data_IF_366120691341
#
_entry.id   IF_366120691341
#
_cell.length_a   1.000
_cell.length_b   1.000
_cell.length_c   1.000
_cell.angle_alpha   90.00
_cell.angle_beta   90.00
_cell.angle_gamma   90.00
#
_symmetry.space_group_name_H-M   'P 1'
#
loop_
_entity.id
_entity.type
_entity.pdbx_description
1 polymer ?
#
# COMPACT_ATOMS: atom_id res chain seq x y z
N UNK A 1 6.54 -17.45 -0.81
CA UNK A 1 7.15 -16.48 -1.30
C UNK A 1 5.99 -15.28 -1.75
N UNK A 2 5.93 -14.52 -0.87
CA UNK A 2 4.92 -12.95 -1.23
C UNK A 2 5.82 -12.26 -1.46
N UNK A 3 6.41 -11.50 -3.22
CA UNK A 3 6.69 -10.91 -3.18
C UNK A 3 5.65 -9.78 -3.48
N UNK A 4 6.68 -8.83 -3.06
CA UNK A 4 6.26 -7.29 -2.79
C UNK A 4 5.66 -6.82 -4.01
N UNK A 5 5.17 -6.23 -4.18
CA UNK A 5 4.75 -5.62 -5.75
C UNK A 5 5.24 -4.88 -6.38
N UNK A 6 5.74 -4.91 -7.38
CA UNK A 6 6.69 -3.45 -8.14
C UNK A 6 6.63 -2.50 -7.85
N UNK A 7 5.46 -2.07 -7.89
CA UNK A 7 4.92 -0.86 -7.62
C UNK A 7 5.46 0.04 -6.17
N UNK A 8 5.25 -1.34 -5.14
CA UNK A 8 5.43 -0.79 -3.64
C UNK A 8 7.01 -0.36 -3.04
N UNK A 9 7.39 -1.19 -4.04
CA UNK A 9 9.78 -0.68 -4.06
C UNK A 9 9.50 0.40 -4.43
N UNK A 10 8.61 1.36 -5.24
CA UNK A 10 8.86 2.61 -5.67
C UNK A 10 8.38 3.80 -5.13
N UNK A 11 7.33 3.16 -3.58
CA UNK A 11 6.56 4.35 -3.07
C UNK A 11 8.08 4.61 -2.44
N UNK A 12 8.72 3.53 -2.39
CA UNK A 12 10.03 3.42 -0.86
C UNK A 12 11.14 4.48 -1.60
N UNK A 13 11.38 5.07 -2.84
CA UNK A 13 12.58 5.99 -3.59
C UNK A 13 12.48 7.17 -3.50
N UNK A 14 10.76 7.56 -3.30
CA UNK A 14 10.58 8.42 -3.03
C UNK A 14 11.00 9.65 -2.44
N UNK A 15 11.86 9.43 -1.31
CA UNK A 15 11.88 9.84 0.29
C UNK A 15 13.37 10.01 0.76
N UNK A 16 14.31 9.86 -0.11
CA UNK A 16 15.46 9.80 -0.56
C UNK A 16 16.36 11.22 -1.02
N UNK A 17 16.88 11.78 -0.95
CA UNK A 17 17.66 13.10 -1.41
C UNK A 17 19.07 12.26 -1.38
N UNK A 18 19.30 11.41 -2.62
CA UNK A 18 20.40 10.84 -2.83
C UNK A 18 20.32 10.06 -4.64
N UNK A 19 21.52 11.13 -4.94
CA UNK A 19 21.68 11.13 -6.00
C UNK A 19 22.42 9.42 -6.71
N UNK A 20 21.12 8.76 -6.72
CA UNK A 20 20.89 7.27 -7.66
C UNK A 20 20.23 7.35 -8.48
N UNK A 21 20.70 7.49 -10.00
CA UNK A 21 20.14 7.25 -11.33
C UNK A 21 18.88 6.73 -10.79
N UNK A 22 17.37 7.56 -10.71
CA UNK A 22 16.12 6.92 -10.42
C UNK A 22 16.06 5.81 -11.70
N UNK A 23 15.97 4.90 -11.83
CA UNK A 23 15.32 3.86 -12.87
C UNK A 23 13.95 4.39 -13.34
N UNK A 24 13.97 4.58 -15.14
CA UNK A 24 13.12 5.15 -15.66
C UNK A 24 11.98 4.75 -14.69
N UNK A 25 11.07 5.82 -14.12
CA UNK A 25 9.57 5.33 -14.45
C UNK A 25 8.95 4.67 -14.85
N UNK A 26 8.11 3.53 -14.98
CA UNK A 26 7.33 2.59 -15.99
C UNK A 26 6.05 4.13 -15.99
N UNK A 27 6.02 3.84 -17.24
CA UNK A 27 5.15 4.74 -18.35
C UNK A 27 4.06 4.08 -18.09
N UNK A 28 2.98 4.23 -17.08
CA UNK A 28 1.62 3.95 -17.05
C UNK A 28 0.70 4.40 -17.74
N UNK A 29 -0.84 4.07 -18.16
CA UNK A 29 -1.43 4.62 -18.86
C UNK A 29 -1.86 5.52 -17.95
N UNK A 30 -2.52 6.72 -18.30
CA UNK A 30 -2.71 7.69 -17.60
C UNK A 30 -3.60 7.59 -16.68
N UNK A 31 -4.69 6.85 -16.71
CA UNK A 31 -5.72 6.31 -15.86
C UNK A 31 -5.13 6.00 -14.77
N UNK A 32 -4.56 4.90 -15.02
CA UNK A 32 -3.86 4.32 -14.11
C UNK A 32 -2.78 5.11 -12.91
N UNK A 33 -2.23 6.01 -13.84
CA UNK A 33 -1.29 7.02 -12.95
C UNK A 33 -2.20 7.72 -12.21
N UNK A 34 -3.94 8.40 -12.58
CA UNK A 34 -4.05 9.39 -11.71
C UNK A 34 -4.55 8.10 -10.62
N UNK A 35 -5.02 6.94 -10.68
CA UNK A 35 -5.21 6.11 -9.40
C UNK A 35 -4.03 6.12 -8.16
N UNK A 36 -2.75 5.71 -9.27
CA UNK A 36 -1.40 5.42 -7.93
C UNK A 36 -1.60 7.07 -7.48
N UNK A 37 -1.23 7.90 -8.00
CA UNK A 37 -1.22 9.15 -7.33
C UNK A 37 -2.05 9.85 -6.51
N UNK A 38 -3.60 9.33 -6.77
CA UNK A 38 -4.69 9.50 -5.74
C UNK A 38 -4.41 8.66 -4.29
N UNK A 39 -3.80 7.30 -4.69
CA UNK A 39 -3.66 6.42 -3.21
C UNK A 39 -2.15 6.87 -2.76
N UNK A 40 -1.22 7.71 -3.56
CA UNK A 40 0.24 8.62 -2.78
C UNK A 40 -0.80 9.60 -1.87
N UNK A 41 -1.76 10.11 -2.42
CA UNK A 41 -2.23 11.81 -1.82
C UNK A 41 -3.20 11.31 -0.83
N UNK A 42 -3.67 9.77 -0.54
CA UNK A 42 -4.71 9.83 0.51
C UNK A 42 -4.27 9.20 1.31
N UNK A 43 -3.92 9.74 2.64
CA UNK A 43 -3.13 8.77 3.69
C UNK A 43 -4.09 7.68 4.58
N UNK A 44 -5.43 8.32 4.78
CA UNK A 44 -6.42 7.01 5.43
C UNK A 44 -7.69 7.29 5.57
N UNK A 45 -8.85 6.84 5.44
CA UNK A 45 -8.49 5.22 5.11
C UNK A 45 -8.71 5.13 3.90
N UNK A 46 -7.93 4.11 3.26
CA UNK A 46 -7.62 4.18 1.54
C UNK A 46 -9.04 4.12 0.36
N UNK A 47 -9.24 4.60 -0.09
CA UNK A 47 -10.12 4.60 -1.14
C UNK A 47 -10.94 3.23 -1.25
N UNK A 48 -11.98 2.74 -1.46
CA UNK A 48 -12.76 1.63 -2.26
C UNK A 48 -12.23 1.53 -3.76
N UNK A 49 -12.58 0.29 -4.43
CA UNK A 49 -12.38 0.13 -5.73
C UNK A 49 -13.29 0.70 -6.16
N UNK A 50 -14.70 1.03 -6.21
CA UNK A 50 -15.56 1.81 -6.37
C UNK A 50 -15.66 3.29 -6.60
N UNK A 51 -14.93 3.87 -5.68
CA UNK A 51 -14.07 4.83 -6.03
C UNK A 51 -12.76 5.38 -6.71
N UNK A 52 -11.95 4.56 -7.34
CA UNK A 52 -11.53 4.20 -7.81
C UNK A 52 -11.45 4.29 -9.29
N UNK A 53 -12.49 3.56 -9.79
CA UNK A 53 -13.69 3.62 -10.87
C UNK A 53 -13.92 4.43 -11.55
N UNK A 54 -14.17 5.81 -10.47
CA UNK A 54 -14.75 6.93 -11.06
C UNK A 54 -13.37 7.95 -11.17
N UNK A 55 -11.94 7.87 -10.42
CA UNK A 55 -10.85 8.29 -10.69
C UNK A 55 -10.94 7.92 -12.32
N UNK A 56 -10.71 6.81 -12.38
CA UNK A 56 -10.45 5.98 -13.66
C UNK A 56 -11.24 6.30 -14.75
N UNK A 57 -11.78 6.67 -14.60
CA UNK A 57 -13.46 6.68 -15.80
C UNK A 57 -13.56 5.57 -16.60
N UNK A 58 -13.50 4.18 -15.71
CA UNK A 58 -13.64 2.92 -15.91
C UNK A 58 -14.34 2.31 -15.23
N UNK A 59 -14.99 1.31 -16.13
CA UNK A 59 -16.08 0.31 -15.24
C UNK A 59 -14.82 -0.36 -14.43
N UNK A 60 -15.62 -1.19 -13.32
CA UNK A 60 -14.60 -1.69 -12.18
C UNK A 60 -13.58 -3.33 -13.08
N UNK A 61 -14.52 -3.97 -13.83
CA UNK A 61 -13.52 -4.96 -14.53
C UNK A 61 -12.37 -4.60 -15.70
N UNK A 62 -12.77 -3.54 -16.12
CA UNK A 62 -11.41 -2.90 -16.69
C UNK A 62 -10.41 -2.29 -16.19
N UNK A 63 -10.76 -1.26 -14.89
CA UNK A 63 -9.34 -1.07 -14.38
C UNK A 63 -8.82 -2.21 -13.83
N UNK A 64 -9.57 -3.14 -13.00
CA UNK A 64 -8.92 -4.52 -12.67
C UNK A 64 -8.13 -4.97 -13.50
N UNK A 65 -8.20 -5.27 -14.98
CA UNK A 65 -7.91 -5.97 -15.73
C UNK A 65 -6.61 -5.05 -16.01
N UNK A 66 -6.71 -3.41 -16.43
CA UNK A 66 -5.58 -2.56 -16.71
C UNK A 66 -4.66 -2.36 -15.44
N UNK A 67 -4.88 -2.42 -14.30
CA UNK A 67 -4.36 -2.07 -13.05
C UNK A 67 -3.48 -3.53 -12.94
N UNK A 68 -3.74 -4.70 -13.18
CA UNK A 68 -3.55 -5.89 -13.26
C UNK A 68 -2.77 -6.28 -14.13
N UNK A 69 -2.50 -5.74 -15.15
CA UNK A 69 -1.66 -6.07 -16.21
C UNK A 69 -0.35 -4.84 -16.66
N UNK A 70 -0.74 -3.63 -16.03
CA UNK A 70 0.24 -2.90 -16.07
C UNK A 70 1.31 -2.47 -14.29
N UNK A 71 0.40 -2.83 -13.68
CA UNK A 71 0.89 -2.80 -11.87
C UNK A 71 1.54 -4.17 -11.59
N UNK A 72 0.69 -5.16 -12.25
CA UNK A 72 1.51 -6.72 -12.28
C UNK A 72 0.95 -7.60 -10.99
N UNK A 73 -0.16 -6.60 -10.09
CA UNK A 73 -0.66 -7.42 -8.94
C UNK A 73 -2.12 -6.57 -9.19
N UNK A 74 -3.31 -7.94 -8.61
CA UNK A 74 -4.66 -7.23 -8.51
C UNK A 74 -4.78 -6.12 -7.71
N UNK A 75 -5.61 -5.42 -8.12
CA UNK A 75 -5.94 -3.80 -7.54
C UNK A 75 -6.14 -4.20 -5.70
N UNK A 76 -7.13 -5.17 -5.66
CA UNK A 76 -7.80 -5.48 -4.19
C UNK A 76 -6.45 -5.73 -3.30
N UNK A 77 -5.67 -6.45 -4.00
CA UNK A 77 -4.14 -6.96 -3.08
C UNK A 77 -3.51 -6.08 -2.78
N UNK A 78 -3.24 -4.52 -3.53
CA UNK A 78 -2.73 -3.45 -3.63
C UNK A 78 -3.14 -2.86 -2.67
N UNK A 79 -4.05 -2.54 -2.54
CA UNK A 79 -5.49 -1.96 -1.60
C UNK A 79 -5.31 -2.18 -0.19
N UNK A 80 -4.97 -3.98 -0.32
CA UNK A 80 -5.00 -4.74 1.14
C UNK A 80 -3.08 -4.79 1.64
N UNK A 81 -2.58 -4.47 0.55
CA UNK A 81 -1.05 -3.89 1.31
C UNK A 81 -1.11 -2.03 1.69
N UNK A 82 -1.28 -1.78 1.03
CA UNK A 82 -1.21 -0.15 1.17
C UNK A 82 -2.32 0.51 2.42
N UNK A 83 -3.41 -0.32 2.82
CA UNK A 83 -3.98 -0.47 4.19
C UNK A 83 -3.00 -0.57 5.32
N UNK A 84 -1.81 -1.96 4.80
CA UNK A 84 -1.26 -2.47 6.05
C UNK A 84 -0.16 -1.60 6.30
N UNK A 85 0.43 -1.18 5.35
CA UNK A 85 1.54 0.05 5.17
C UNK A 85 1.22 1.47 6.32
N UNK A 86 -0.44 1.76 5.55
CA UNK A 86 -0.86 2.54 7.25
C UNK A 86 -0.91 2.34 8.23
N UNK A 87 -1.17 0.74 8.53
CA UNK A 87 -1.45 0.60 9.89
C UNK A 87 -0.17 0.26 10.38
N UNK A 88 1.05 0.07 9.65
CA UNK A 88 2.45 -0.28 10.27
C UNK A 88 2.67 1.27 10.64
N UNK A 89 2.56 2.65 10.15
CA UNK A 89 3.00 3.72 9.88
C UNK A 89 2.42 4.34 11.40
N UNK A 90 1.37 4.11 11.81
CA UNK A 90 0.19 4.41 12.74
C UNK A 90 1.17 3.54 14.25
N UNK A 91 1.46 2.54 13.90
CA UNK A 91 1.69 1.60 14.90
C UNK A 91 3.29 2.30 15.56
N UNK A 92 4.01 2.43 14.02
CA UNK A 92 5.88 3.47 14.77
C UNK A 92 5.40 4.19 15.36
N UNK A 93 4.14 5.42 14.97
CA UNK A 93 3.82 6.41 15.99
C UNK A 93 3.40 5.95 17.43
N UNK A 94 3.15 4.46 17.86
CA UNK A 94 2.89 4.66 19.10
C UNK A 94 1.19 4.63 19.04
N UNK A 95 0.64 4.53 18.10
CA UNK A 95 -0.75 3.90 17.99
C UNK A 95 -1.10 2.87 18.83
N UNK A 96 -2.14 2.40 19.39
CA UNK A 96 -2.59 1.07 19.90
C UNK A 96 -2.89 0.03 18.08
N UNK A 97 -2.89 -1.43 18.67
CA UNK A 97 -3.45 -1.95 17.54
C UNK A 97 -4.81 -1.43 16.80
N UNK A 98 -5.31 -1.88 17.93
CA UNK A 98 -6.74 -1.36 17.50
C UNK A 98 -7.21 -0.09 16.50
N UNK A 99 -6.52 0.85 17.07
CA UNK A 99 -6.53 2.11 16.23
C UNK A 99 -5.72 2.05 15.60
N UNK A 100 -4.79 1.84 15.51
CA UNK A 100 -4.17 1.62 13.98
C UNK A 100 -4.93 0.86 12.82
N UNK A 101 -5.78 -0.12 13.15
CA UNK A 101 -6.77 -1.31 12.69
C UNK A 101 -7.88 -0.54 11.96
N UNK A 102 -8.60 0.44 12.57
CA UNK A 102 -9.46 1.01 12.35
C UNK A 102 -9.18 2.20 11.31
N UNK A 103 -8.15 3.14 11.78
CA UNK A 103 -7.71 4.32 10.95
C UNK A 103 -7.06 3.62 9.15
N UNK A 104 -6.46 2.34 9.26
CA UNK A 104 -6.32 2.13 8.36
C UNK A 104 -7.31 1.24 7.33
N UNK A 105 -8.49 1.28 8.01
CA UNK A 105 -9.41 0.86 7.28
C UNK A 105 -9.89 -1.10 7.26
N UNK A 106 -9.12 -1.23 8.37
CA UNK A 106 -9.47 -2.82 8.61
C UNK A 106 -10.88 -2.93 9.51
N UNK A 107 -11.39 -4.14 9.42
CA UNK A 107 -12.61 -4.37 10.42
C UNK A 107 -12.50 -4.45 11.61
N UNK A 108 -10.81 -4.90 12.11
CA UNK A 108 -11.41 -5.05 13.24
C UNK A 108 -8.92 -5.09 13.31
N UNK A 109 -8.78 -4.83 14.91
CA UNK A 109 -7.46 -5.54 14.82
C UNK A 109 -7.14 -6.98 14.57
N UNK A 110 -7.88 -7.85 14.83
CA UNK A 110 -7.64 -9.55 14.44
C UNK A 110 -7.49 -9.57 12.91
N UNK A 111 -8.26 -8.81 12.05
CA UNK A 111 -7.97 -8.80 10.85
C UNK A 111 -6.99 -8.17 10.06
N UNK A 112 -6.15 -7.26 11.00
CA UNK A 112 -4.41 -6.37 10.80
C UNK A 112 -3.90 -7.55 11.22
N UNK A 113 -4.32 -8.59 12.21
CA UNK A 113 -3.15 -9.52 12.99
C UNK A 113 -2.81 -10.43 11.84
N UNK A 114 -4.00 -10.79 11.48
CA UNK A 114 -4.08 -11.97 10.54
C UNK A 114 -3.23 -11.78 9.34
N UNK A 115 -3.60 -10.40 8.74
CA UNK A 115 -3.05 -9.58 7.51
C UNK A 115 -1.16 -9.65 7.74
N UNK A 116 -0.95 -9.22 8.87
CA UNK A 116 0.60 -9.41 9.10
C UNK A 116 1.06 -10.63 9.03
N UNK A 117 0.67 -11.20 9.61
CA UNK A 117 1.35 -12.57 10.17
C UNK A 117 1.68 -13.36 8.40
N UNK A 118 0.43 -13.05 7.98
CA UNK A 118 0.21 -13.49 6.56
C UNK A 118 1.74 -12.81 5.13
N UNK A 119 1.32 -11.59 5.85
CA UNK A 119 2.22 -10.66 4.95
C UNK A 119 3.82 -11.09 5.73
N UNK A 120 4.02 -11.17 6.90
CA UNK A 120 5.89 -10.95 7.23
C UNK A 120 5.69 -11.79 8.25
N UNK A 121 4.81 -12.96 8.19
CA UNK A 121 5.11 -13.80 9.53
C UNK A 121 5.02 -13.73 10.73
N UNK A 122 5.16 -12.18 11.38
CA UNK A 122 4.69 -11.31 12.70
C UNK A 122 3.19 -10.73 13.55
N UNK A 123 3.40 -10.90 14.43
CA UNK A 123 2.01 -10.31 14.32
C UNK A 123 2.26 -8.66 14.77
N UNK A 124 1.57 -7.56 14.81
CA UNK A 124 1.55 -6.55 14.96
C UNK A 124 2.58 -5.68 16.04
N UNK A 125 2.33 -6.57 17.40
CA UNK A 125 2.68 -6.45 18.72
C UNK A 125 4.43 -6.76 18.83
N UNK A 126 5.07 -7.70 18.04
CA UNK A 126 6.08 -8.17 17.83
C UNK A 126 7.02 -7.91 16.82
N UNK A 127 6.42 -6.92 15.79
CA UNK A 127 7.52 -6.56 14.56
C UNK A 127 8.61 -5.40 15.31
N UNK A 128 9.85 -6.18 14.50
CA UNK A 128 10.95 -5.15 15.18
C UNK A 128 11.07 -3.70 14.51
N UNK A 129 10.00 -3.13 14.90
CA UNK A 129 9.74 -1.61 14.33
C UNK A 129 11.03 -0.81 14.13
N UNK A 130 12.13 -0.94 15.15
CA UNK A 130 13.10 -0.22 14.90
C UNK A 130 14.31 -0.93 13.80
N UNK A 131 14.33 -1.97 13.51
CA UNK A 131 14.69 -2.80 12.20
C UNK A 131 14.63 -2.02 10.69
N UNK A 132 12.63 -1.82 11.13
CA UNK A 132 12.51 -1.48 9.65
C UNK A 132 12.67 -0.22 9.13
N UNK A 133 11.99 1.01 10.34
CA UNK A 133 12.08 1.92 10.74
C UNK A 133 13.84 2.64 9.87
N UNK A 134 14.69 1.54 10.43
CA UNK A 134 16.42 1.81 9.68
C UNK A 134 16.50 1.65 8.30
N UNK A 135 15.41 0.51 7.66
CA UNK A 135 16.06 0.17 5.98
C UNK A 135 15.20 1.33 5.29
N UNK A 136 13.96 1.95 6.02
CA UNK A 136 13.33 2.33 5.22
C UNK A 136 13.84 4.27 4.83
N UNK A 137 14.92 3.98 5.61
CA UNK A 137 15.64 5.43 5.23
C UNK A 137 16.67 5.49 4.29
#
# INVERSE_FOLDING_TARGET
MTGVPRADQRLRAGHGRGAARAAPEPEYDDRIAAVLDHLRATPSPPPSVEDLTRIAHLSQSRLQHLFRDQVGVPIRRYLLWHRYLTALSLLADGASVTRAAHAAGFADSAHLTRTAVRMNGFTPTKMPFRMWLTNCR
#
